data_IF_699381929932
#
_entry.id   IF_699381929932
#
_cell.length_a   1.000
_cell.length_b   1.000
_cell.length_c   1.000
_cell.angle_alpha   90.00
_cell.angle_beta   90.00
_cell.angle_gamma   90.00
#
_symmetry.space_group_name_H-M   'P 1'
#
loop_
_entity.id
_entity.type
_entity.pdbx_description
1 polymer ?
#
# COMPACT_ATOMS: atom_id res chain seq x y z
N UNK A 1 7.61 17.74 -8.26
CA UNK A 1 6.90 16.92 -9.09
C UNK A 1 5.63 16.12 -8.18
N UNK A 2 4.80 15.88 -9.10
CA UNK A 2 3.60 15.31 -8.09
C UNK A 2 3.82 13.40 -8.05
N UNK A 3 4.90 12.66 -8.47
CA UNK A 3 5.84 11.72 -7.82
C UNK A 3 6.59 12.06 -6.76
N UNK A 4 6.82 12.00 -5.61
CA UNK A 4 7.95 12.30 -4.90
C UNK A 4 9.06 11.27 -5.58
N UNK A 5 10.05 12.65 -4.65
CA UNK A 5 11.38 11.81 -5.38
C UNK A 5 11.52 11.24 -3.66
N UNK A 6 12.60 10.41 -3.26
CA UNK A 6 12.90 9.54 -1.98
C UNK A 6 12.83 10.51 -1.21
N UNK A 7 13.42 11.64 -1.50
CA UNK A 7 13.67 12.52 -0.25
C UNK A 7 12.41 13.39 0.29
N UNK A 8 11.36 13.20 -0.68
CA UNK A 8 10.10 13.86 -0.73
C UNK A 8 9.50 12.75 0.01
N UNK A 9 9.55 11.81 -0.50
CA UNK A 9 8.72 10.88 0.55
C UNK A 9 9.18 10.50 1.92
N UNK A 10 10.72 11.02 1.92
CA UNK A 10 11.09 10.11 3.77
C UNK A 10 10.49 11.60 4.52
N UNK A 11 10.34 12.64 4.19
CA UNK A 11 9.76 13.79 3.91
C UNK A 11 8.00 13.42 4.64
N UNK A 12 7.60 13.35 3.71
CA UNK A 12 6.09 12.69 4.04
C UNK A 12 6.15 11.67 5.34
N UNK A 13 7.22 10.50 4.89
CA UNK A 13 6.53 9.43 6.45
C UNK A 13 7.29 10.56 7.71
N UNK A 14 8.35 11.18 7.79
CA UNK A 14 8.27 12.23 9.11
C UNK A 14 7.24 12.96 9.06
N UNK A 15 6.49 14.03 8.51
CA UNK A 15 5.53 14.84 8.86
C UNK A 15 4.03 13.63 9.14
N UNK A 16 4.33 12.98 8.58
CA UNK A 16 3.15 12.08 9.49
C UNK A 16 3.30 11.42 10.91
N UNK A 17 3.95 11.07 11.34
CA UNK A 17 5.18 10.64 12.59
C UNK A 17 5.05 11.70 13.65
N UNK A 18 5.40 13.10 12.64
CA UNK A 18 5.44 14.07 13.82
C UNK A 18 3.96 14.58 13.90
N UNK A 19 3.10 14.62 13.08
CA UNK A 19 2.03 15.27 12.95
C UNK A 19 0.62 14.37 13.65
N UNK A 20 1.47 13.09 13.91
CA UNK A 20 0.29 12.12 14.41
C UNK A 20 -1.37 11.86 13.19
N UNK A 21 -0.82 11.14 12.23
CA UNK A 21 -1.77 10.99 10.83
C UNK A 21 -0.68 9.90 10.30
N UNK A 22 -1.37 9.26 9.25
CA UNK A 22 -1.15 7.95 8.54
C UNK A 22 -1.62 8.73 7.02
N UNK A 23 -0.38 8.14 6.16
CA UNK A 23 -0.93 8.16 4.47
C UNK A 23 -1.60 6.75 4.00
N UNK A 24 -2.79 7.39 3.43
CA UNK A 24 -3.51 6.18 2.97
C UNK A 24 -2.71 5.42 1.87
N UNK A 25 -2.16 4.18 1.81
CA UNK A 25 -1.48 3.49 0.62
C UNK A 25 -2.61 2.64 -0.06
N UNK A 26 -3.06 3.25 -1.37
CA UNK A 26 -4.38 2.29 -1.99
C UNK A 26 -3.87 1.48 -3.07
N UNK A 27 -4.04 0.31 -2.85
CA UNK A 27 -3.70 -0.62 -4.27
C UNK A 27 -4.58 -0.19 -5.50
N UNK A 28 -4.26 -0.41 -6.67
CA UNK A 28 -4.73 -0.45 -7.65
C UNK A 28 -4.26 -1.05 -9.07
N UNK A 29 -5.49 -1.59 -9.48
CA UNK A 29 -5.03 -2.69 -10.97
C UNK A 29 -5.38 -2.00 -12.36
N UNK A 30 -5.81 -0.46 -12.33
CA UNK A 30 -5.85 -0.56 -13.66
C UNK A 30 -5.79 1.07 -13.65
N UNK A 31 -5.41 1.96 -14.95
CA UNK A 31 -5.59 3.33 -14.97
C UNK A 31 -7.36 4.07 -14.36
N UNK A 32 -8.21 3.68 -14.39
CA UNK A 32 -9.10 3.55 -14.01
C UNK A 32 -9.31 3.95 -12.19
N UNK A 33 -9.02 2.89 -11.64
CA UNK A 33 -8.39 2.31 -10.42
C UNK A 33 -7.23 3.71 -9.40
N UNK A 34 -6.64 3.89 -10.52
CA UNK A 34 -5.28 4.69 -10.18
C UNK A 34 -6.14 6.44 -10.11
N UNK A 35 -7.03 6.07 -11.62
CA UNK A 35 -7.25 7.85 -11.71
C UNK A 35 -8.22 8.11 -10.70
N UNK A 36 -9.22 7.16 -10.00
CA UNK A 36 -9.75 7.38 -8.61
C UNK A 36 -9.27 7.72 -7.49
N UNK A 37 -7.78 7.08 -7.05
CA UNK A 37 -7.18 7.33 -6.42
C UNK A 37 -6.43 8.90 -5.91
N UNK A 38 -5.97 9.45 -7.07
CA UNK A 38 -5.53 10.54 -7.65
C UNK A 38 -6.56 11.93 -7.41
N UNK A 39 -7.82 11.52 -8.07
CA UNK A 39 -9.00 12.33 -7.61
C UNK A 39 -9.32 12.28 -5.95
N UNK A 40 -9.47 10.77 -5.37
CA UNK A 40 -10.00 11.43 -4.42
C UNK A 40 -9.11 12.08 -3.11
N UNK A 41 -7.65 11.96 -3.29
CA UNK A 41 -6.13 12.79 -2.72
C UNK A 41 -6.44 13.70 -3.09
N UNK A 42 -6.48 14.66 -4.23
CA UNK A 42 -6.52 15.87 -4.58
C UNK A 42 -7.90 16.33 -4.03
N UNK A 43 -9.24 15.93 -4.08
CA UNK A 43 -10.39 16.20 -3.27
C UNK A 43 -10.39 16.39 -1.83
N UNK A 44 -9.54 15.41 -1.09
CA UNK A 44 -9.13 15.62 0.02
C UNK A 44 -7.97 16.69 0.75
N UNK A 45 -7.25 17.26 -0.44
CA UNK A 45 -6.43 17.87 0.00
C UNK A 45 -5.15 16.94 0.90
N UNK A 46 -5.04 15.71 0.16
CA UNK A 46 -3.68 14.86 0.93
C UNK A 46 -2.67 14.66 -0.21
N UNK A 47 -1.74 14.10 0.96
CA UNK A 47 -1.12 13.88 -0.21
C UNK A 47 -1.43 11.87 0.49
N UNK A 48 -0.25 10.83 -0.82
CA UNK A 48 -0.78 9.23 -0.25
C UNK A 48 -0.03 8.53 -1.27
N UNK A 49 0.25 7.43 -0.80
CA UNK A 49 0.57 6.45 -1.83
C UNK A 49 0.14 5.71 -2.50
N UNK A 50 0.53 5.03 -3.84
CA UNK A 50 -0.63 4.70 -4.86
C UNK A 50 0.75 3.22 -4.66
N UNK A 51 -0.12 2.17 -4.42
CA UNK A 51 0.66 0.63 -4.53
C UNK A 51 -0.17 -0.06 -5.14
N UNK A 52 1.07 -0.99 -6.15
CA UNK A 52 0.88 -2.37 -6.97
C UNK A 52 1.17 -3.46 -6.37
N UNK A 53 0.00 -4.71 -5.51
CA UNK A 53 0.70 -5.79 -5.65
C UNK A 53 1.06 -7.03 -6.86
N UNK A 54 1.88 -7.88 -6.41
CA UNK A 54 2.20 -8.96 -7.90
C UNK A 54 0.83 -9.34 -8.48
N UNK A 55 -0.43 -9.49 -8.05
CA UNK A 55 -1.81 -9.68 -8.66
C UNK A 55 -2.13 -8.46 -9.68
N UNK A 56 -1.98 -6.95 -8.93
CA UNK A 56 -2.28 -6.10 -9.33
C UNK A 56 -1.09 -6.34 -10.90
N UNK A 57 0.05 -6.22 -11.04
CA UNK A 57 1.25 -5.88 -11.65
C UNK A 57 0.79 -7.06 -12.69
N UNK A 58 0.48 -8.18 -12.24
CA UNK A 58 0.00 -9.18 -13.80
C UNK A 58 -1.07 -8.58 -14.43
N UNK A 59 -1.94 -8.38 -13.96
CA UNK A 59 -3.39 -7.82 -14.47
C UNK A 59 -2.87 -6.53 -15.42
N UNK A 60 -2.01 -5.34 -14.71
CA UNK A 60 -1.75 -4.08 -15.68
C UNK A 60 -0.35 -5.18 -17.01
N UNK A 61 -0.35 -6.21 -16.53
CA UNK A 61 0.47 -6.59 -17.90
C UNK A 61 -0.60 -7.15 -19.08
N UNK A 62 -1.26 -7.48 -18.58
CA UNK A 62 -2.79 -8.23 -18.94
C UNK A 62 -2.37 -9.44 -19.60
N UNK A 63 -3.52 -10.11 -19.98
CA UNK A 63 -4.12 -11.48 -19.80
C UNK A 63 -2.58 -12.45 -20.23
N UNK A 64 -2.59 -11.75 -21.72
CA UNK A 64 -1.86 -12.48 -22.35
C UNK A 64 -0.02 -12.65 -22.26
N UNK A 65 0.51 -11.20 -21.65
CA UNK A 65 1.61 -11.04 -21.21
C UNK A 65 2.01 -11.75 -19.51
N UNK A 66 1.01 -11.16 -18.86
CA UNK A 66 1.58 -11.68 -17.41
C UNK A 66 2.85 -11.73 -17.10
N UNK A 67 3.62 -11.04 -17.02
CA UNK A 67 5.10 -10.42 -16.16
C UNK A 67 4.98 -9.06 -15.59
N UNK A 68 4.72 -9.52 -14.18
CA UNK A 68 4.95 -8.69 -12.79
C UNK A 68 5.77 -7.19 -12.94
N UNK A 69 6.94 -7.85 -13.82
CA UNK A 69 8.10 -6.08 -13.33
C UNK A 69 7.16 -5.70 -14.53
N UNK A 70 7.07 -6.44 -15.90
CA UNK A 70 6.65 -5.52 -17.30
C UNK A 70 4.88 -4.69 -16.71
N UNK A 71 4.25 -5.28 -15.73
CA UNK A 71 2.74 -4.61 -15.85
C UNK A 71 3.26 -3.33 -14.40
N UNK A 72 4.23 -4.02 -13.98
CA UNK A 72 4.43 -2.92 -13.00
C UNK A 72 5.29 -1.18 -13.40
N UNK A 73 5.48 -1.65 -14.21
CA UNK A 73 6.45 -0.61 -14.94
C UNK A 73 5.67 0.10 -15.78
N UNK A 74 4.93 -0.49 -16.59
CA UNK A 74 3.53 -0.45 -16.92
C UNK A 74 2.79 0.87 -16.42
N UNK A 75 2.35 0.54 -15.14
CA UNK A 75 1.54 1.23 -13.95
C UNK A 75 2.39 1.61 -13.81
N UNK A 76 3.77 2.48 -13.78
CA UNK A 76 4.55 3.67 -12.77
C UNK A 76 4.47 4.02 -14.23
N UNK A 77 4.87 3.89 -15.08
CA UNK A 77 4.75 5.03 -16.41
C UNK A 77 3.69 5.92 -16.53
N UNK A 78 2.30 5.04 -16.57
CA UNK A 78 1.37 5.90 -16.85
C UNK A 78 0.75 7.12 -15.30
N UNK A 79 1.20 6.79 -13.82
CA UNK A 79 1.20 6.73 -12.46
C UNK A 79 2.28 8.35 -12.72
N UNK A 80 3.72 8.33 -13.34
CA UNK A 80 4.41 9.25 -13.84
C UNK A 80 4.12 10.25 -14.52
N UNK A 81 2.95 9.78 -15.89
CA UNK A 81 2.84 10.48 -16.42
C UNK A 81 1.48 11.30 -16.02
N UNK A 82 0.58 10.86 -15.74
CA UNK A 82 -0.93 11.39 -15.35
C UNK A 82 -0.88 12.17 -14.10
N UNK A 83 -0.05 11.79 -12.50
CA UNK A 83 0.19 12.78 -12.19
C UNK A 83 0.74 14.34 -12.10
N UNK A 84 1.28 14.16 -13.05
CA UNK A 84 1.61 15.84 -13.06
C UNK A 84 0.66 16.51 -13.68
N UNK A 85 -0.68 16.16 -13.80
CA UNK A 85 -1.91 17.35 -13.93
C UNK A 85 -2.65 17.30 -12.51
N UNK A 86 -2.04 16.77 -11.01
CA UNK A 86 -2.93 16.74 -10.28
C UNK A 86 -1.79 17.69 -9.17
N UNK A 87 -2.23 18.88 -8.41
CA UNK A 87 -1.92 19.59 -6.86
C UNK A 87 -1.59 18.98 -5.76
N UNK A 88 -1.02 17.48 -5.94
CA UNK A 88 -0.80 16.74 -4.66
C UNK A 88 0.69 15.94 -4.98
N UNK A 89 1.15 15.43 -4.09
CA UNK A 89 2.09 14.30 -3.91
C UNK A 89 2.11 13.09 -3.63
N UNK A 90 2.16 12.54 -4.36
CA UNK A 90 2.34 10.88 -4.60
C UNK A 90 3.47 9.97 -4.69
N UNK A 91 3.50 8.76 -3.81
CA UNK A 91 4.59 8.05 -3.77
C UNK A 91 4.23 7.13 -4.35
N UNK A 92 5.31 5.85 -5.00
CA UNK A 92 4.48 4.34 -5.86
C UNK A 92 5.38 3.51 -4.95
N UNK A 93 4.39 2.82 -4.58
CA UNK A 93 4.96 1.17 -3.74
C UNK A 93 4.93 -0.18 -4.73
N UNK A 94 5.63 -1.09 -4.32
CA UNK A 94 4.81 -2.42 -4.43
C UNK A 94 4.95 -3.51 -3.48
N UNK A 95 3.52 -3.77 -3.03
CA UNK A 95 2.83 -4.18 -2.27
C UNK A 95 2.81 -6.00 -2.40
N UNK A 96 3.46 -6.55 -0.63
CA UNK A 96 3.09 -7.46 -0.97
C UNK A 96 3.79 -8.76 -1.85
N UNK A 97 5.47 -8.64 -1.67
CA UNK A 97 5.95 -9.48 -2.54
C UNK A 97 6.71 -10.50 -1.92
N UNK A 98 5.91 -11.36 -2.23
CA UNK A 98 6.60 -13.10 -1.34
C UNK A 98 7.78 -13.62 -2.10
N UNK A 99 8.93 -14.77 -1.39
CA UNK A 99 9.28 -14.87 -1.52
C UNK A 99 10.00 -15.77 -3.05
N UNK A 100 8.53 -16.63 -3.58
CA UNK A 100 8.74 -16.81 -4.63
C UNK A 100 8.47 -16.02 -5.60
N UNK A 101 8.29 -14.40 -5.52
CA UNK A 101 7.67 -13.27 -6.71
C UNK A 101 8.96 -12.45 -6.14
N UNK A 102 10.37 -12.77 -5.86
CA UNK A 102 11.47 -11.47 -6.20
C UNK A 102 12.02 -11.62 -6.80
N UNK A 103 12.38 -12.60 -8.11
CA UNK A 103 13.35 -12.81 -8.78
C UNK A 103 12.32 -12.40 -10.08
N UNK A 104 11.01 -12.42 -10.19
CA UNK A 104 10.14 -11.58 -11.47
C UNK A 104 9.30 -10.55 -10.86
N UNK A 105 9.34 -9.48 -10.04
CA UNK A 105 8.64 -8.69 -9.26
C UNK A 105 10.06 -7.36 -8.85
N UNK A 106 9.71 -7.71 -7.59
CA UNK A 106 10.90 -6.40 -6.94
C UNK A 106 12.08 -6.70 -7.27
N UNK A 107 13.14 -7.35 -7.33
CA UNK A 107 14.45 -7.34 -7.95
C UNK A 107 14.64 -6.82 -9.19
N UNK A 108 14.01 -7.28 -10.50
CA UNK A 108 13.78 -6.45 -11.58
C UNK A 108 13.44 -5.14 -11.36
N UNK A 109 12.51 -4.92 -10.58
CA UNK A 109 12.05 -3.23 -10.21
C UNK A 109 13.29 -2.40 -9.82
N UNK A 110 14.18 -2.73 -8.98
CA UNK A 110 15.03 -2.41 -8.14
C UNK A 110 16.30 -2.18 -9.20
N UNK A 111 16.13 -3.03 -10.20
CA UNK A 111 17.36 -3.02 -11.15
C UNK A 111 17.21 -2.06 -12.20
N UNK A 112 15.75 -2.27 -12.29
CA UNK A 112 15.74 -1.10 -13.37
C UNK A 112 15.92 0.83 -12.52
N UNK A 113 15.12 0.61 -11.49
CA UNK A 113 15.50 1.90 -10.69
C UNK A 113 17.43 2.27 -10.72
N UNK A 114 17.92 1.28 -10.31
CA UNK A 114 19.06 1.21 -10.29
C UNK A 114 20.24 2.21 -11.63
N UNK A 115 19.38 1.58 -12.92
CA UNK A 115 19.64 2.17 -13.95
C UNK A 115 19.09 3.35 -14.69
N UNK A 116 18.23 4.18 -13.84
CA UNK A 116 17.49 5.33 -13.83
C UNK A 116 18.64 6.15 -13.06
N UNK A 117 18.65 5.52 -11.83
CA UNK A 117 20.09 6.54 -10.61
C UNK A 117 21.25 6.72 -11.19
N UNK A 118 21.84 5.39 -12.20
CA UNK A 118 23.03 6.09 -12.68
C UNK A 118 23.03 6.51 -14.15
N UNK A 119 21.94 6.78 -14.72
CA UNK A 119 21.66 8.39 -15.50
C UNK A 119 21.32 9.39 -15.37
N UNK A 120 21.92 9.45 -13.71
CA UNK A 120 21.20 10.63 -12.85
C UNK A 120 19.65 11.14 -12.82
N UNK A 121 18.85 10.33 -12.89
CA UNK A 121 17.23 10.45 -12.90
C UNK A 121 17.03 9.84 -11.51
N UNK A 122 15.61 10.05 -11.18
CA UNK A 122 15.12 9.94 -9.79
C UNK A 122 14.86 7.94 -10.26
N UNK A 123 14.59 7.44 -8.80
CA UNK A 123 14.13 5.55 -9.26
C UNK A 123 12.53 5.70 -9.57
N UNK A 124 11.90 4.85 -10.41
CA UNK A 124 11.00 4.57 -10.79
C UNK A 124 9.57 4.48 -9.51
N UNK A 125 9.68 3.69 -8.12
CA UNK A 125 9.46 3.36 -7.24
C UNK A 125 10.44 4.35 -6.20
N UNK A 126 9.46 4.80 -5.28
CA UNK A 126 9.96 5.65 -3.85
C UNK A 126 10.09 4.30 -2.51
N UNK A 127 9.44 3.18 -3.24
CA UNK A 127 9.64 2.01 -2.03
C UNK A 127 8.81 0.67 -2.35
N UNK A 128 9.75 -0.24 -1.64
CA UNK A 128 9.10 -1.31 -2.31
C UNK A 128 8.75 -2.97 -1.09
N UNK A 129 7.58 -3.61 -1.07
CA UNK A 129 7.79 -4.20 0.25
C UNK A 129 8.41 -5.62 -0.18
N UNK A 130 8.84 -5.96 1.08
CA UNK A 130 9.81 -7.86 1.01
C UNK A 130 8.39 -8.21 1.97
N UNK A 131 7.87 -9.32 1.38
CA UNK A 131 6.80 -9.93 2.34
C UNK A 131 7.49 -11.50 2.69
N UNK A 132 7.74 -11.51 4.14
CA UNK A 132 8.51 -12.17 4.71
C UNK A 132 7.87 -13.25 5.55
N UNK A 133 6.45 -12.90 5.76
CA UNK A 133 6.00 -13.66 6.64
C UNK A 133 5.63 -15.29 6.50
N UNK A 134 6.15 -16.10 5.14
CA UNK A 134 5.81 -17.21 5.02
C UNK A 134 7.11 -17.75 5.20
N UNK A 135 8.08 -17.44 5.55
CA UNK A 135 9.44 -17.71 5.94
C UNK A 135 10.20 -17.51 7.71
N UNK A 136 10.72 -18.17 7.88
CA UNK A 136 11.15 -18.13 9.45
C UNK A 136 11.77 -16.67 9.79
N UNK A 137 11.83 -15.67 10.89
CA UNK A 137 12.07 -14.71 10.87
C UNK A 137 13.49 -14.44 10.81
N UNK A 138 14.53 -15.43 11.15
CA UNK A 138 16.18 -15.36 10.60
C UNK A 138 16.42 -15.05 8.99
N UNK A 139 15.58 -15.66 8.30
CA UNK A 139 15.58 -15.95 7.06
C UNK A 139 15.36 -14.58 6.22
N UNK A 140 13.96 -14.06 7.29
CA UNK A 140 13.57 -13.34 6.41
C UNK A 140 14.10 -11.74 6.61
N UNK A 141 15.09 -11.83 7.86
CA UNK A 141 15.94 -10.56 8.22
C UNK A 141 16.90 -10.34 7.08
N UNK A 142 17.47 -11.83 6.92
CA UNK A 142 18.73 -11.83 6.06
C UNK A 142 18.52 -11.38 4.54
N UNK A 143 17.03 -12.43 3.87
CA UNK A 143 16.90 -11.61 2.80
C UNK A 143 16.41 -9.83 2.90
N UNK A 144 15.94 -9.09 4.02
CA UNK A 144 15.67 -7.80 4.38
C UNK A 144 16.96 -6.76 4.19
N UNK A 145 18.12 -7.44 4.59
CA UNK A 145 19.60 -7.30 4.93
C UNK A 145 20.03 -6.82 3.32
N UNK A 146 19.99 -8.06 2.75
CA UNK A 146 20.42 -7.73 0.78
C UNK A 146 19.47 -6.59 0.03
N UNK A 147 18.06 -6.79 0.12
CA UNK A 147 17.30 -6.15 -0.44
C UNK A 147 17.73 -4.43 0.21
N UNK A 148 17.15 -4.42 1.49
CA UNK A 148 18.05 -2.79 1.61
C UNK A 148 18.93 -2.14 1.66
N UNK A 149 19.94 -3.13 1.46
CA UNK A 149 21.64 -2.58 1.09
C UNK A 149 21.07 -2.02 0.13
N UNK A 150 20.39 -2.46 -1.70
CA UNK A 150 20.29 -1.74 -2.70
C UNK A 150 19.55 -1.00 -2.54
N UNK A 151 18.67 -0.78 -1.69
CA UNK A 151 17.28 0.28 -1.67
C UNK A 151 18.27 1.61 -1.30
N UNK A 152 18.70 1.45 0.08
CA UNK A 152 19.72 2.68 0.10
C UNK A 152 20.74 2.97 -0.85
N UNK A 153 21.35 1.93 -1.97
CA UNK A 153 21.88 2.75 -3.03
C UNK A 153 21.16 3.27 -3.82
N UNK A 154 19.82 3.56 -3.54
CA UNK A 154 18.77 4.16 -5.12
C UNK A 154 18.08 5.20 -4.14
N UNK A 155 18.18 5.46 -2.78
CA UNK A 155 17.46 5.71 -1.70
C UNK A 155 16.29 6.07 -1.52
N UNK A 156 15.93 4.47 -1.90
CA UNK A 156 14.44 4.17 -2.18
C UNK A 156 14.00 3.39 -0.19
N UNK A 157 12.93 3.14 -0.14
CA UNK A 157 12.78 2.91 1.55
C UNK A 157 12.06 1.63 0.97
N UNK A 158 12.18 0.66 2.32
CA UNK A 158 12.25 -1.19 1.86
C UNK A 158 11.31 -0.73 3.26
N UNK A 159 9.96 -2.09 2.68
CA UNK A 159 8.56 -2.23 3.69
C UNK A 159 9.05 -3.53 3.71
N UNK A 160 8.76 -4.50 5.37
CA UNK A 160 9.13 -5.16 5.53
C UNK A 160 8.37 -5.89 6.76
N UNK A 161 7.62 -7.06 6.50
CA UNK A 161 6.52 -8.08 7.28
C UNK A 161 7.56 -8.78 8.64
N UNK A 162 6.99 -8.42 9.56
CA UNK A 162 7.30 -9.14 10.50
C UNK A 162 6.13 -9.70 11.48
N UNK A 163 6.19 -10.73 11.47
CA UNK A 163 4.57 -11.55 11.87
C UNK A 163 4.00 -12.02 10.70
N UNK A 164 3.13 -12.92 10.78
CA UNK A 164 1.85 -13.21 10.05
C UNK A 164 0.77 -12.33 10.05
N UNK A 165 0.40 -11.77 8.74
CA UNK A 165 -1.32 -11.33 8.80
C UNK A 165 -1.92 -12.25 8.54
N UNK A 166 -2.98 -12.44 8.99
CA UNK A 166 -4.09 -13.62 9.04
C UNK A 166 -5.20 -12.85 7.33
N UNK A 167 -5.97 -14.08 7.03
CA UNK A 167 -6.50 -14.16 6.40
C UNK A 167 -6.05 -14.26 4.22
N UNK A 168 -7.11 -13.66 3.55
CA UNK A 168 -6.84 -13.57 2.15
C UNK A 168 -6.48 -12.65 1.53
N UNK A 169 -5.05 -12.44 1.04
CA UNK A 169 -4.68 -11.84 -0.59
C UNK A 169 -3.85 -12.38 -1.38
N UNK A 170 -4.79 -12.23 -2.61
CA UNK A 170 -4.04 -12.67 -3.92
C UNK A 170 -4.30 -14.21 -4.18
N UNK A 171 -5.02 -14.73 -2.98
CA UNK A 171 -5.23 -16.24 -3.07
C UNK A 171 -4.34 -16.93 -2.17
N UNK A 172 -3.51 -15.98 -1.30
CA UNK A 172 -2.56 -16.78 -0.58
C UNK A 172 -3.78 -16.55 1.03
N UNK A 173 -4.07 -17.89 1.58
CA UNK A 173 -4.43 -17.88 2.97
C UNK A 173 -3.31 -17.78 4.10
N UNK A 174 -3.98 -17.20 4.72
CA UNK A 174 -3.29 -17.62 6.61
C UNK A 174 -3.90 -17.66 7.47
N UNK A 175 -3.41 -18.89 8.19
CA UNK A 175 -4.72 -19.29 9.74
C UNK A 175 -4.44 -18.08 10.59
N UNK A 176 -5.62 -18.09 10.89
CA UNK A 176 -5.76 -17.33 12.61
C UNK A 176 -5.23 -18.05 13.85
N UNK A 177 -4.02 -17.80 14.18
CA UNK A 177 -3.12 -18.04 15.29
C UNK A 177 -2.36 -17.48 16.40
N UNK A 178 -1.38 -17.30 17.16
CA UNK A 178 -0.89 -16.81 17.88
C UNK A 178 0.25 -15.84 17.40
N UNK A 179 0.38 -15.82 15.89
CA UNK A 179 1.53 -15.71 14.84
C UNK A 179 0.86 -14.74 14.63
N UNK A 180 -0.40 -14.02 14.87
CA UNK A 180 -1.24 -12.30 14.64
C UNK A 180 -0.26 -11.41 15.28
N UNK A 181 0.52 -12.00 15.98
CA UNK A 181 1.28 -10.94 17.02
C UNK A 181 2.47 -10.35 17.46
N UNK A 182 3.40 -9.48 16.36
CA UNK A 182 4.84 -9.51 16.81
C UNK A 182 5.24 -9.20 17.69
N UNK A 183 6.23 -9.89 18.68
CA UNK A 183 6.66 -9.69 19.99
C UNK A 183 7.21 -8.89 19.65
N UNK A 184 8.00 -8.15 21.05
CA UNK A 184 9.58 -7.00 21.21
C UNK A 184 10.53 -7.91 20.99
N UNK A 185 10.71 -8.84 21.31
CA UNK A 185 11.82 -9.91 20.78
C UNK A 185 12.21 -9.91 19.16
N UNK A 186 10.88 -10.05 18.34
CA UNK A 186 10.89 -9.84 16.92
C UNK A 186 11.36 -8.50 16.56
N UNK A 187 10.56 -7.75 17.00
CA UNK A 187 10.85 -6.58 16.14
C UNK A 187 12.35 -6.20 17.05
N UNK A 188 13.13 -6.69 18.10
CA UNK A 188 14.23 -5.81 18.41
C UNK A 188 15.21 -6.71 17.32
N UNK A 189 14.82 -8.54 17.33
CA UNK A 189 15.75 -8.72 16.28
C UNK A 189 15.91 -7.82 14.62
N UNK A 190 14.88 -7.39 14.24
CA UNK A 190 14.56 -6.48 13.31
C UNK A 190 15.53 -5.41 13.40
N UNK A 191 15.67 -4.95 14.24
CA UNK A 191 16.55 -3.44 14.44
C UNK A 191 17.78 -3.82 14.79
N UNK A 192 18.14 -4.83 15.19
CA UNK A 192 19.43 -5.59 15.25
C UNK A 192 20.00 -5.94 14.07
N UNK A 193 19.29 -6.26 13.09
CA UNK A 193 19.39 -6.76 11.68
C UNK A 193 19.94 -5.48 10.95
N UNK A 194 18.24 -4.96 10.79
CA UNK A 194 18.33 -4.11 9.95
C UNK A 194 18.69 -2.13 10.54
N UNK A 195 19.25 -2.46 11.53
CA UNK A 195 19.49 -0.68 12.35
C UNK A 195 18.34 0.05 12.27
N UNK A 196 18.57 0.97 12.89
CA UNK A 196 18.13 2.59 12.96
C UNK A 196 17.78 3.83 11.89
N UNK A 197 18.18 3.16 10.79
CA UNK A 197 18.13 4.10 9.48
C UNK A 197 19.49 4.14 8.41
N UNK A 198 21.01 3.69 9.74
CA UNK A 198 22.37 3.77 8.91
C UNK A 198 22.41 2.78 8.23
N UNK A 199 21.77 1.98 7.92
CA UNK A 199 21.56 0.68 6.81
C UNK A 199 20.82 0.96 5.68
N UNK A 200 20.11 2.40 5.85
CA UNK A 200 18.80 2.28 5.02
C UNK A 200 17.53 2.51 5.15
N UNK A 201 17.07 3.48 5.39
CA UNK A 201 15.08 3.67 5.85
C UNK A 201 14.49 2.24 5.59
N UNK A 202 13.72 2.42 6.19
CA UNK A 202 12.11 0.86 5.99
C UNK A 202 11.65 1.49 6.89
N UNK A 203 10.35 0.96 6.51
CA UNK A 203 9.10 0.95 7.14
C UNK A 203 8.76 -0.25 7.86
N UNK A 204 8.30 -0.73 8.93
CA UNK A 204 7.89 -2.38 9.54
C UNK A 204 6.20 -2.22 9.66
N UNK A 205 5.99 -3.50 8.85
CA UNK A 205 4.65 -4.15 8.77
C UNK A 205 4.60 -4.97 10.14
N UNK A 206 4.11 -4.51 11.61
CA UNK A 206 4.43 -4.89 12.62
C UNK A 206 2.60 -5.98 12.67
N UNK A 207 2.98 -7.01 13.32
CA UNK A 207 1.10 -7.91 13.24
C UNK A 207 0.85 -7.71 14.38
N UNK A 208 -0.29 -7.10 15.20
CA UNK A 208 -1.32 -6.83 15.96
C UNK A 208 -2.53 -7.25 15.88
N UNK A 209 -3.02 -8.40 15.16
CA UNK A 209 -4.36 -8.92 15.57
C UNK A 209 -5.21 -8.87 13.54
N UNK A 210 -4.32 -7.98 12.80
CA UNK A 210 -4.71 -7.55 11.54
C UNK A 210 -5.15 -8.74 11.10
N UNK A 211 -6.14 -8.59 9.80
CA UNK A 211 -6.57 -9.58 8.86
C UNK A 211 -6.89 -8.98 7.64
N UNK A 212 -6.64 -9.57 6.62
CA UNK A 212 -6.19 -9.61 5.00
C UNK A 212 -8.00 -9.45 4.76
N UNK A 213 -8.97 -8.94 3.83
CA UNK A 213 -10.13 -9.42 3.46
C UNK A 213 -10.89 -8.91 4.17
N UNK A 214 -12.60 -9.52 4.15
CA UNK A 214 -13.51 -8.94 4.94
C UNK A 214 -13.79 -10.01 5.92
N UNK A 215 -13.17 -9.64 7.19
CA UNK A 215 -13.96 -10.74 8.20
C UNK A 215 -15.03 -9.74 9.12
N UNK A 216 -15.75 -10.69 9.58
CA UNK A 216 -16.68 -10.19 10.43
C UNK A 216 -15.97 -10.01 12.06
N UNK A 217 -16.62 -8.86 12.72
CA UNK A 217 -15.89 -8.51 13.87
C UNK A 217 -16.32 -9.43 15.12
N UNK A 218 -15.36 -9.60 15.60
CA UNK A 218 -15.32 -10.71 17.18
C UNK A 218 -14.37 -11.91 16.70
N UNK A 219 -13.91 -12.35 15.26
CA UNK A 219 -13.40 -13.61 15.35
C UNK A 219 -11.90 -12.83 15.15
N UNK A 220 -11.22 -11.72 15.34
CA UNK A 220 -9.76 -11.08 15.35
C UNK A 220 -10.27 -10.33 16.31
N UNK A 221 -8.93 -9.86 17.46
CA UNK A 221 -9.03 -9.13 18.42
C UNK A 221 -7.66 -7.88 17.84
N UNK A 222 -8.34 -6.86 17.32
CA UNK A 222 -6.92 -5.99 17.22
C UNK A 222 -6.24 -5.35 18.29
N UNK A 223 -4.93 -5.54 18.21
CA UNK A 223 -4.09 -4.73 19.58
C UNK A 223 -3.19 -3.52 18.83
N UNK A 224 -3.88 -2.56 18.86
CA UNK A 224 -3.06 -1.74 18.61
C UNK A 224 -1.90 -0.89 19.54
N UNK A 225 -2.33 -1.22 21.13
CA UNK A 225 -1.53 -0.87 22.21
C UNK A 225 -0.49 -1.66 22.08
N UNK A 226 0.18 -2.99 21.50
CA UNK A 226 0.44 -3.95 21.29
C UNK A 226 1.86 -2.67 20.26
N UNK A 227 1.76 -1.96 19.76
CA UNK A 227 2.38 -1.22 18.88
C UNK A 227 3.63 0.14 19.85
N UNK A 228 2.78 0.51 20.31
CA UNK A 228 3.18 1.37 21.52
C UNK A 228 3.84 0.82 22.42
N UNK A 229 3.92 -0.76 22.78
CA UNK A 229 4.47 -1.75 23.63
C UNK A 229 5.76 -1.82 23.22
N UNK A 230 5.84 -2.40 21.95
CA UNK A 230 7.07 -2.39 21.27
C UNK A 230 7.78 -1.26 20.69
N UNK A 231 7.29 0.08 20.22
CA UNK A 231 7.84 1.05 20.40
C UNK A 231 8.98 1.38 21.33
N UNK A 232 8.04 1.53 22.63
CA UNK A 232 8.46 2.10 24.22
C UNK A 232 9.99 1.00 24.49
N UNK A 233 9.52 -0.27 24.27
CA UNK A 233 10.63 -1.13 24.60
C UNK A 233 11.85 -1.01 23.44
N UNK A 234 11.75 -0.92 22.59
CA UNK A 234 12.70 -0.48 21.57
C UNK A 234 13.54 0.70 21.82
N UNK A 235 12.72 1.80 21.63
CA UNK A 235 13.05 3.31 22.42
C UNK A 235 13.92 2.91 23.55
N UNK A 236 13.65 2.38 24.97
CA UNK A 236 14.28 2.11 26.24
C UNK A 236 15.66 1.31 25.27
N UNK A 237 15.50 0.03 25.00
CA UNK A 237 17.01 -0.62 24.45
C UNK A 237 17.93 -0.07 23.55
N UNK A 238 17.43 0.76 22.22
CA UNK A 238 18.42 1.16 21.34
C UNK A 238 18.45 2.78 22.02
N UNK A 239 18.31 3.67 22.58
CA UNK A 239 18.13 5.00 22.95
C UNK A 239 18.09 6.06 22.44
N UNK A 240 17.10 5.53 21.14
CA UNK A 240 16.15 6.42 20.44
C UNK A 240 15.16 7.27 20.85
N UNK A 241 14.32 8.11 20.07
CA UNK A 241 13.00 8.63 20.58
C UNK A 241 11.98 8.02 20.63
N UNK A 242 10.79 8.24 20.86
CA UNK A 242 9.98 7.45 21.84
C UNK A 242 9.11 6.66 20.32
N UNK A 243 9.46 6.76 19.56
CA UNK A 243 8.62 6.18 18.31
C UNK A 243 9.62 5.57 17.20
N UNK A 244 10.85 4.87 17.31
CA UNK A 244 12.23 4.46 16.92
C UNK A 244 11.57 4.24 15.14
N UNK A 245 10.81 3.36 14.90
CA UNK A 245 9.97 2.90 13.72
C UNK A 245 9.27 3.41 13.13
N UNK A 246 9.51 3.49 11.61
CA UNK A 246 8.08 4.06 11.19
C UNK A 246 7.22 2.63 11.09
N UNK A 247 5.80 2.17 11.22
CA UNK A 247 5.32 1.77 10.93
C UNK A 247 4.07 1.50 9.88
N UNK A 248 3.55 0.69 9.63
CA UNK A 248 2.59 0.29 8.50
C UNK A 248 1.58 -1.02 9.06
N UNK A 249 0.50 -0.38 8.59
CA UNK A 249 -0.74 -1.28 9.12
C UNK A 249 -1.35 -2.11 8.04
N UNK A 250 -1.54 -2.86 7.63
CA UNK A 250 -2.18 -4.16 7.03
C UNK A 250 -3.69 -4.24 7.34
N UNK A 251 -4.45 -4.95 6.57
CA UNK A 251 -5.20 -5.70 6.63
C UNK A 251 -6.19 -4.92 7.75
N UNK A 252 -6.34 -3.41 7.56
CA UNK A 252 -7.02 -2.68 8.03
C UNK A 252 -8.61 -2.20 7.94
N UNK A 253 -8.89 -3.72 6.71
CA UNK A 253 -10.64 -3.46 6.31
C UNK A 253 -11.23 -3.31 7.47
N UNK A 254 -12.42 -2.82 8.22
CA UNK A 254 -12.94 -3.30 9.08
C UNK A 254 -12.69 -2.92 10.05
N UNK A 255 -11.54 -2.39 10.24
CA UNK A 255 -10.96 -1.60 11.91
C UNK A 255 -12.26 -0.82 11.79
N UNK A 256 -12.21 -0.39 13.36
CA UNK A 256 -12.75 0.80 13.87
C UNK A 256 -12.61 2.01 13.66
N UNK A 257 -12.71 3.22 13.51
CA UNK A 257 -11.87 4.64 13.57
C UNK A 257 -11.09 4.77 14.73
N UNK A 258 -11.43 4.37 16.10
CA UNK A 258 -11.02 4.40 17.41
C UNK A 258 -9.79 3.24 17.11
N UNK A 259 -9.72 2.18 16.35
CA UNK A 259 -8.10 1.23 16.47
C UNK A 259 -7.48 1.98 15.57
N UNK A 260 -7.88 2.12 14.68
CA UNK A 260 -6.94 3.32 13.45
C UNK A 260 -6.10 4.12 14.28
N UNK A 261 -6.89 5.51 14.75
CA UNK A 261 -6.49 6.26 15.57
C UNK A 261 -5.40 5.59 16.96
N UNK A 262 -5.69 4.79 17.31
CA UNK A 262 -4.98 4.55 18.14
C UNK A 262 -3.50 3.72 17.42
N UNK A 263 -3.72 3.26 16.37
CA UNK A 263 -2.32 2.47 15.80
C UNK A 263 -1.90 3.78 15.32
N UNK A 264 -2.34 4.88 14.71
CA UNK A 264 -1.96 6.58 14.00
C UNK A 264 -0.56 6.48 15.59
N UNK A 265 -1.61 6.75 16.63
CA UNK A 265 -0.88 7.51 18.28
C UNK A 265 0.32 6.75 18.19
N UNK A 266 0.38 5.33 17.98
CA UNK A 266 1.17 4.51 18.05
C UNK A 266 2.45 4.45 17.08
N UNK A 267 2.37 5.09 16.06
CA UNK A 267 3.73 5.48 15.36
C UNK A 267 3.03 4.76 13.82
N UNK A 268 2.26 4.30 13.47
CA UNK A 268 1.91 3.83 12.21
C UNK A 268 2.17 5.48 11.41
N UNK A 269 2.14 5.30 9.72
CA UNK A 269 2.60 6.34 9.24
C UNK A 269 2.03 5.82 7.84
N UNK A 270 1.71 5.14 7.44
CA UNK A 270 0.77 4.34 6.44
C UNK A 270 0.37 3.63 6.55
N UNK A 271 -0.67 3.26 6.02
CA UNK A 271 -1.97 2.15 6.10
C UNK A 271 -2.41 1.60 4.49
N UNK A 272 -2.48 0.67 4.32
CA UNK A 272 -2.62 -0.26 3.40
C UNK A 272 -4.50 -0.30 3.38
N UNK A 273 -4.64 -0.24 1.98
CA UNK A 273 -6.24 -0.05 1.88
C UNK A 273 -6.05 -0.68 0.41
N UNK A 274 -6.91 -1.49 0.93
CA UNK A 274 -7.70 -2.10 -0.65
C UNK A 274 -8.88 -2.83 -0.65
N UNK A 275 -9.12 -4.01 -0.29
CA UNK A 275 -10.19 -4.74 -0.32
C UNK A 275 -11.65 -3.50 -0.35
N UNK A 276 -11.62 -2.64 0.48
CA UNK A 276 -12.87 -1.30 0.61
C UNK A 276 -12.51 -0.51 -0.64
N UNK A 277 -11.75 -0.24 -1.55
CA UNK A 277 -11.87 0.48 -2.59
C UNK A 277 -12.48 -0.38 -4.14
N UNK A 278 -11.94 -1.84 -3.22
CA UNK A 278 -12.48 -2.38 -4.62
C UNK A 278 -13.74 -2.46 -4.60
N UNK A 279 -14.30 -3.04 -3.57
CA UNK A 279 -15.61 -3.44 -3.28
C UNK A 279 -16.44 -1.79 -3.96
N UNK A 280 -15.87 -0.84 -3.26
CA UNK A 280 -16.71 1.12 -3.53
C UNK A 280 -16.41 1.17 -5.39
N UNK A 281 -15.29 0.71 -6.22
CA UNK A 281 -15.35 0.82 -7.54
C UNK A 281 -16.71 -0.34 -7.91
N UNK A 282 -16.43 -1.80 -7.07
CA UNK A 282 -17.05 -2.57 -8.14
C UNK A 282 -18.59 -2.78 -7.87
N UNK A 283 -19.35 -2.07 -6.76
CA UNK A 283 -20.30 -1.80 -6.39
C UNK A 283 -21.35 -1.31 -7.03
N UNK A 284 -20.58 0.08 -7.50
CA UNK A 284 -21.29 0.83 -8.84
C UNK A 284 -21.33 0.18 -9.94
N UNK A 285 -19.79 -0.43 -10.35
CA UNK A 285 -20.10 -1.13 -11.66
C UNK A 285 -21.14 -1.92 -11.78
N UNK A 286 -21.47 -3.07 -10.61
CA UNK A 286 -23.08 -3.65 -10.71
C UNK A 286 -24.21 -2.62 -10.54
N UNK A 287 -24.17 -1.59 -9.99
CA UNK A 287 -25.51 -0.55 -9.73
C UNK A 287 -25.87 -0.14 -10.98
N UNK A 288 -24.68 0.22 -11.86
CA UNK A 288 -24.54 0.67 -13.36
C UNK A 288 -25.76 0.01 -14.04
N UNK A 289 -24.74 -1.85 -14.28
CA UNK A 289 -25.44 -2.53 -15.21
C UNK A 289 -26.34 -3.24 -14.65
N UNK A 290 -27.05 -3.31 -13.45
CA UNK A 290 -28.73 -3.56 -13.02
C UNK A 290 -29.55 -2.50 -13.15
N UNK A 291 -29.17 -1.29 -13.47
CA UNK A 291 -30.30 -0.25 -13.53
C UNK A 291 -30.29 -0.17 -15.16
N UNK A 292 -29.34 -0.25 -16.15
CA UNK A 292 -29.35 -0.28 -17.31
C UNK A 292 -29.50 -1.46 -18.20
N UNK A 293 -29.94 -2.37 -17.64
CA UNK A 293 -29.82 -3.93 -17.44
C UNK A 293 -30.22 -3.84 -19.37
N UNK A 294 -31.81 -3.73 -20.00
CA UNK A 294 -31.53 -3.66 -21.25
C UNK A 294 -30.95 -2.80 -22.05
N UNK A 295 -30.57 -1.48 -21.70
CA UNK A 295 -29.32 -1.13 -22.80
C UNK A 295 -28.24 -1.87 -22.96
N UNK A 296 -27.34 -2.02 -21.79
CA UNK A 296 -26.46 -2.80 -21.85
C UNK A 296 -26.54 -4.26 -22.80
N UNK A 297 -27.41 -5.40 -22.50
CA UNK A 297 -27.39 -6.53 -22.73
C UNK A 297 -27.76 -6.77 -23.92
N UNK A 298 -28.84 -5.97 -24.41
CA UNK A 298 -29.57 -6.58 -25.89
C UNK A 298 -30.33 -7.17 -25.45
N UNK A 299 -31.39 -7.41 -24.80
CA UNK A 299 -32.16 -8.32 -24.66
C UNK A 299 -33.28 -8.48 -26.06
N UNK A 300 -33.48 -9.33 -26.34
CA UNK A 300 -34.64 -9.80 -27.26
C UNK A 300 -34.29 -9.63 -28.85
N UNK A 301 -33.20 -9.55 -28.94
CA UNK A 301 -32.87 -8.79 -30.64
C UNK A 301 -33.20 -7.44 -30.54
N UNK A 302 -32.87 -6.48 -29.27
CA UNK A 302 -32.75 -4.89 -29.67
C UNK A 302 -31.31 -4.71 -29.31
N UNK A 303 -31.29 -3.53 -29.89
CA UNK A 303 -30.04 -2.65 -29.91
C UNK A 303 -29.77 -2.41 -28.91
N UNK A 304 -28.31 -2.63 -27.97
CA UNK A 304 -28.26 -1.62 -26.89
C UNK A 304 -28.07 -0.65 -27.02
N UNK A 305 -28.31 0.35 -25.72
CA UNK A 305 -27.64 1.52 -25.71
C UNK A 305 -26.13 1.69 -25.45
N UNK A 306 -25.63 2.71 -26.29
CA UNK A 306 -24.09 2.59 -26.77
C UNK A 306 -23.62 3.37 -25.55
N UNK A 307 -24.23 4.90 -25.36
CA UNK A 307 -24.59 5.70 -23.99
C UNK A 307 -24.55 4.93 -22.74
N UNK A 308 -25.09 3.62 -22.61
CA UNK A 308 -24.77 3.09 -21.37
C UNK A 308 -23.81 1.77 -21.14
N UNK A 309 -23.65 1.08 -22.50
CA UNK A 309 -22.76 0.21 -22.46
C UNK A 309 -21.14 0.59 -22.79
N UNK A 310 -20.70 1.95 -23.15
CA UNK A 310 -19.36 2.36 -23.13
C UNK A 310 -18.51 2.32 -21.48
N UNK A 311 -17.71 1.56 -21.93
CA UNK A 311 -16.83 1.51 -20.27
C UNK A 311 -16.51 2.79 -19.94
N UNK A 312 -16.80 3.69 -20.81
CA UNK A 312 -16.02 5.28 -20.48
C UNK A 312 -17.82 5.89 -19.48
N UNK A 313 -18.69 4.99 -19.84
CA UNK A 313 -19.72 5.46 -18.98
C UNK A 313 -19.78 5.06 -17.46
N UNK A 314 -19.54 3.74 -17.51
CA UNK A 314 -19.96 3.27 -16.29
C UNK A 314 -18.59 3.49 -15.21
N UNK A 315 -17.55 3.30 -15.86
CA UNK A 315 -15.98 3.77 -15.47
C UNK A 315 -16.19 4.73 -14.97
N UNK A 316 -16.40 6.02 -15.28
CA UNK A 316 -16.71 7.18 -14.55
C UNK A 316 -17.39 7.41 -13.25
N UNK A 317 -18.34 6.54 -13.43
CA UNK A 317 -19.40 6.56 -11.83
C UNK A 317 -18.82 5.55 -11.17
N UNK A 318 -17.37 4.49 -11.20
CA UNK A 318 -17.12 3.33 -10.47
C UNK A 318 -16.21 4.10 -9.82
N UNK A 319 -15.28 5.26 -11.00
CA UNK A 319 -13.56 6.07 -10.67
C UNK A 319 -14.39 7.35 -9.46
N UNK A 320 -15.23 7.61 -9.53
CA UNK A 320 -16.18 8.80 -8.58
C UNK A 320 -16.37 8.11 -7.29
N UNK A 321 -17.23 6.84 -7.34
CA UNK A 321 -17.03 5.87 -5.98
C UNK A 321 -16.10 5.45 -5.49
N UNK A 322 -15.11 4.99 -6.05
CA UNK A 322 -13.89 4.71 -5.39
C UNK A 322 -12.83 5.95 -4.87
N UNK A 323 -12.79 7.07 -5.16
CA UNK A 323 -12.36 8.35 -5.19
C UNK A 323 -13.12 8.79 -3.76
N UNK A 324 -14.50 8.57 -3.40
CA UNK A 324 -15.00 8.77 -2.53
C UNK A 324 -14.91 7.77 -1.15
N UNK A 325 -14.19 6.74 -1.16
CA UNK A 325 -13.52 5.44 -0.19
C UNK A 325 -12.00 6.20 0.06
N UNK A 326 -11.61 6.94 -1.03
CA UNK A 326 -10.17 7.40 -0.73
C UNK A 326 -10.17 8.59 -0.09
N UNK A 327 -11.07 9.50 -0.13
CA UNK A 327 -11.53 10.66 1.11
C UNK A 327 -12.08 10.59 2.56
N UNK A 328 -12.98 9.34 2.41
CA UNK A 328 -12.86 8.79 3.62
C UNK A 328 -11.58 8.07 4.67
N UNK A 329 -10.88 7.23 3.91
CA UNK A 329 -9.40 6.88 3.98
C UNK A 329 -8.55 8.07 4.51
N UNK A 330 -8.70 8.77 4.24
CA UNK A 330 -7.88 10.22 4.20
C UNK A 330 -8.44 10.39 5.97
N UNK A 331 -9.71 11.10 5.92
CA UNK A 331 -10.23 11.62 6.97
C UNK A 331 -9.78 10.56 8.60
N UNK A 332 -9.88 9.15 8.23
CA UNK A 332 -9.82 8.10 9.13
C UNK A 332 -8.33 8.34 9.33
N UNK A 333 -7.67 8.35 8.54
CA UNK A 333 -5.85 8.45 8.83
C UNK A 333 -5.79 10.15 9.31
N UNK A 334 -6.49 10.87 9.92
CA UNK A 334 -6.14 12.43 9.77
C UNK A 334 -5.15 12.69 8.85
N UNK A 335 -5.31 12.66 7.31
CA UNK A 335 -4.33 13.19 6.88
C UNK A 335 -4.89 14.02 5.55
N UNK A 336 -6.43 14.54 5.43
CA UNK A 336 -6.68 15.45 5.23
C UNK A 336 -6.54 16.63 5.47
N UNK A 337 -6.40 17.42 4.36
CA UNK A 337 -5.65 18.63 4.21
C UNK A 337 -3.85 18.60 4.17
N UNK A 338 -2.99 18.01 4.18
CA UNK A 338 -1.81 17.48 4.16
C UNK A 338 -0.92 17.25 3.20
N UNK A 339 -1.77 17.95 2.54
CA UNK A 339 -0.82 17.81 1.26
C UNK A 339 0.28 18.69 1.08
N UNK A 340 2.05 18.51 0.73
CA UNK A 340 2.30 19.62 0.60
C UNK A 340 3.15 20.77 -0.13
N UNK A 341 1.64 20.99 -1.06
CA UNK A 341 1.52 22.19 -2.20
C UNK A 341 0.83 22.65 -2.07
#
# INVERSE_FOLDING_TARGET
MPIATPDQYAEMLDKAKAGGFAYPAVNVSSSQTLNAVLQGLTEAGSDGIIQVTTGGADYFAGQTVKARATGALAFAAFAHEVAKSYPITVALHTDHCPKNALDDFVLPLIAASEEEVKAGREPIFQSHMWDGSAVPLDENLDIAVDILKRMKAINAILEVEIGVVGGEEDGVAHEINEHLYTTLDDATKTVEALGLGENGRYMAALTFGNVHGVYKPGNVKLRPELLGEIQAGLSEKFGHGPKPLDLVFHGGSGSTDAEISEAVANGVVKMNIDTDTQYAFTRDVAGWMFSNYDGVMKVDGEVGNKKVYDPRAWGKSAETAMAARVIEATQQLGSTGHSGK
#
